data_IF_235388200796
#
_entry.id   IF_235388200796
#
_cell.length_a   1.000
_cell.length_b   1.000
_cell.length_c   1.000
_cell.angle_alpha   90.00
_cell.angle_beta   90.00
_cell.angle_gamma   90.00
#
_symmetry.space_group_name_H-M   'P 1'
#
loop_
_entity.id
_entity.type
_entity.pdbx_description
1 polymer ?
#
# COMPACT_ATOMS: atom_id res chain seq x y z
N UNK A 1 -32.76 -10.22 13.16
CA UNK A 1 -32.18 -9.46 11.32
C UNK A 1 -32.82 -8.21 11.58
N UNK A 2 -31.96 -6.82 11.25
CA UNK A 2 -30.60 -6.92 10.98
C UNK A 2 -30.18 -5.60 11.48
N UNK A 3 -29.93 -4.48 12.52
CA UNK A 3 -29.32 -3.48 12.29
C UNK A 3 -28.00 -3.26 11.76
N UNK A 4 -28.06 -3.91 10.12
CA UNK A 4 -26.51 -3.77 9.58
C UNK A 4 -26.04 -2.19 9.12
N UNK A 5 -24.87 -2.10 9.78
CA UNK A 5 -23.96 -1.06 9.15
C UNK A 5 -23.04 -1.18 7.84
N UNK A 6 -23.49 -0.05 7.04
CA UNK A 6 -23.46 -0.02 5.85
C UNK A 6 -21.34 -0.09 5.60
N UNK A 7 -20.89 -1.12 4.81
CA UNK A 7 -19.78 -1.42 4.86
C UNK A 7 -19.72 -0.79 3.66
N UNK A 8 -18.17 0.45 3.99
CA UNK A 8 -17.46 1.01 2.87
C UNK A 8 -16.40 0.95 2.34
N UNK A 9 -16.07 0.31 1.24
CA UNK A 9 -14.87 -0.08 0.96
C UNK A 9 -13.79 0.88 -0.20
N UNK A 10 -13.08 2.15 0.50
CA UNK A 10 -12.36 3.07 0.28
C UNK A 10 -11.06 2.62 0.00
N UNK A 11 -10.01 1.67 -0.42
CA UNK A 11 -9.12 1.57 0.10
C UNK A 11 -8.21 2.50 -1.71
N UNK A 12 -8.60 2.23 -2.59
CA UNK A 12 -8.46 2.90 -3.78
C UNK A 12 -8.46 4.74 -3.15
N UNK A 13 -9.56 4.89 -2.87
CA UNK A 13 -9.81 6.23 -2.59
C UNK A 13 -9.11 6.90 -1.84
N UNK A 14 -8.18 6.76 -0.25
CA UNK A 14 -7.60 6.66 0.36
C UNK A 14 -6.19 6.91 -0.70
N UNK A 15 -5.82 5.95 -1.18
CA UNK A 15 -4.57 5.84 -1.15
C UNK A 15 -4.53 7.31 -2.78
N UNK A 16 -5.35 7.14 -4.08
CA UNK A 16 -5.17 8.28 -4.20
C UNK A 16 -5.19 9.76 -3.63
N UNK A 17 -5.92 9.90 -2.61
CA UNK A 17 -5.77 11.66 -2.26
C UNK A 17 -4.87 11.26 -1.42
N UNK A 18 -3.92 10.65 -0.98
CA UNK A 18 -2.78 10.38 0.14
C UNK A 18 -1.53 10.55 -0.63
N UNK A 19 -1.92 10.34 -1.89
CA UNK A 19 -0.92 10.26 -2.96
C UNK A 19 -0.70 11.97 -3.92
N UNK A 20 -2.22 12.34 -3.83
CA UNK A 20 -2.16 13.95 -4.70
C UNK A 20 -1.44 15.01 -3.44
N UNK A 21 -2.35 14.57 -1.98
CA UNK A 21 -1.29 15.29 -1.31
C UNK A 21 -0.10 14.97 -0.98
N UNK A 22 0.68 14.13 -0.88
CA UNK A 22 1.86 13.66 -0.77
C UNK A 22 2.79 14.47 -2.30
N UNK A 23 2.11 14.20 -3.03
CA UNK A 23 2.33 14.98 -4.40
C UNK A 23 2.79 16.36 -3.85
N UNK A 24 1.95 16.66 -3.30
CA UNK A 24 1.96 18.52 -3.51
C UNK A 24 3.00 19.25 -2.50
N UNK A 25 2.95 18.35 -2.01
CA UNK A 25 4.06 18.60 -0.38
C UNK A 25 5.27 17.91 -1.03
N UNK A 26 5.96 17.63 -1.74
CA UNK A 26 7.12 17.29 -2.47
C UNK A 26 7.29 16.08 -2.94
N UNK A 27 6.64 14.98 -2.61
CA UNK A 27 7.13 13.65 -2.82
C UNK A 27 7.64 13.82 -4.62
N UNK A 28 7.17 14.06 -5.28
CA UNK A 28 7.30 14.47 -6.68
C UNK A 28 8.92 14.83 -6.71
N UNK A 29 9.49 15.54 -6.39
CA UNK A 29 11.35 16.12 -6.21
C UNK A 29 12.19 15.22 -4.95
N UNK A 30 11.32 14.33 -4.64
CA UNK A 30 12.13 13.13 -3.72
C UNK A 30 13.24 12.40 -4.27
N UNK A 31 14.52 12.14 -3.59
CA UNK A 31 15.03 11.27 -4.17
C UNK A 31 15.42 10.31 -3.27
N UNK A 32 14.67 9.80 -2.53
CA UNK A 32 14.29 8.85 -1.90
C UNK A 32 12.82 8.29 -1.41
N UNK A 33 12.09 7.09 -1.80
CA UNK A 33 11.06 6.79 -1.19
C UNK A 33 11.26 5.74 -0.79
N UNK A 34 10.51 5.18 0.20
CA UNK A 34 9.68 4.13 1.19
C UNK A 34 8.41 3.85 0.79
N UNK A 35 7.67 3.03 0.62
CA UNK A 35 6.51 2.44 0.68
C UNK A 35 6.52 1.13 1.68
N UNK A 36 5.28 1.14 2.55
CA UNK A 36 5.70 -0.27 3.01
C UNK A 36 4.38 -0.33 3.70
N UNK A 37 4.34 -2.01 4.25
CA UNK A 37 2.95 -2.15 4.85
C UNK A 37 2.93 -3.92 5.76
N UNK A 38 1.99 -3.90 6.17
CA UNK A 38 2.22 -4.84 7.02
C UNK A 38 0.75 -6.07 7.15
N UNK A 39 0.87 -6.99 6.89
CA UNK A 39 -0.51 -8.10 6.83
C UNK A 39 -0.97 -7.39 5.48
N UNK A 40 -2.53 -7.50 5.36
CA UNK A 40 -3.41 -6.86 4.18
C UNK A 40 -2.55 -5.13 3.76
N UNK A 41 -1.90 -5.24 4.21
CA UNK A 41 -1.19 -3.09 3.75
C UNK A 41 0.04 -3.31 3.41
N UNK A 42 0.94 -4.96 3.43
CA UNK A 42 2.34 -5.62 2.48
C UNK A 42 1.53 -5.99 1.13
N UNK A 43 0.00 -6.64 1.10
CA UNK A 43 -0.18 -7.02 -0.28
C UNK A 43 -0.83 -5.62 -1.04
N UNK A 44 -1.56 -4.61 -0.22
CA UNK A 44 -1.53 -3.07 -0.41
C UNK A 44 -0.38 -2.78 -1.46
N UNK A 45 0.96 -2.64 -0.72
CA UNK A 45 1.88 -2.19 -0.83
C UNK A 45 2.17 -2.40 -2.30
N UNK A 46 2.09 -4.21 -2.23
CA UNK A 46 2.66 -4.70 -3.68
C UNK A 46 1.83 -4.30 -4.49
N UNK A 47 0.34 -4.31 -4.25
CA UNK A 47 -0.90 -3.42 -5.75
C UNK A 47 -0.22 -2.44 -6.33
N UNK A 48 0.18 -1.54 -5.33
CA UNK A 48 0.14 -0.19 -5.60
C UNK A 48 2.00 0.20 -6.52
N UNK A 49 2.86 -0.82 -5.93
CA UNK A 49 4.01 -0.53 -6.36
C UNK A 49 4.68 0.01 -7.85
N UNK A 50 3.73 -0.28 -8.56
CA UNK A 50 4.17 0.06 -9.94
C UNK A 50 3.48 1.29 -10.25
N UNK A 51 2.01 1.66 -9.58
CA UNK A 51 1.66 3.46 -9.59
C UNK A 51 3.08 4.13 -8.80
N UNK A 52 2.74 3.72 -7.86
CA UNK A 52 4.09 4.42 -6.81
C UNK A 52 5.46 4.96 -7.22
N UNK A 53 6.06 3.91 -8.26
CA UNK A 53 7.22 4.11 -9.02
C UNK A 53 6.66 4.91 -9.84
N UNK A 54 5.94 4.98 -10.59
CA UNK A 54 5.63 5.88 -11.88
C UNK A 54 4.92 7.57 -11.46
N UNK A 55 4.53 7.53 -10.04
CA UNK A 55 4.76 8.78 -9.52
C UNK A 55 5.98 9.51 -9.08
N UNK A 56 7.24 9.07 -8.86
CA UNK A 56 8.15 9.33 -8.47
C UNK A 56 9.20 9.69 -9.84
N UNK A 57 10.39 11.03 -9.70
CA UNK A 57 11.32 10.93 -10.56
C UNK A 57 12.26 9.18 -11.50
N UNK A 58 12.46 9.54 -12.41
CA UNK A 58 13.05 7.95 -12.92
C UNK A 58 14.43 7.82 -12.01
N UNK A 59 15.16 9.10 -11.14
CA UNK A 59 16.27 8.65 -10.67
C UNK A 59 16.38 8.60 -9.25
N UNK A 60 15.12 8.64 -8.80
CA UNK A 60 14.77 8.25 -7.24
C UNK A 60 14.91 6.64 -6.77
N UNK A 61 15.78 6.60 -6.03
CA UNK A 61 15.36 5.22 -5.33
C UNK A 61 14.22 4.99 -4.39
N UNK A 62 13.64 3.95 -4.74
CA UNK A 62 12.66 3.29 -4.28
C UNK A 62 12.55 2.28 -3.64
N UNK A 63 12.35 1.85 -2.25
CA UNK A 63 12.88 0.68 -1.35
C UNK A 63 11.21 0.46 -1.29
N UNK A 64 10.58 -0.80 -0.74
CA UNK A 64 9.93 -1.59 -0.97
C UNK A 64 10.10 -2.01 0.69
N UNK A 65 9.05 -2.51 1.89
CA UNK A 65 9.09 -3.07 2.58
C UNK A 65 7.56 -3.55 3.22
N UNK A 66 7.50 -5.21 3.13
CA UNK A 66 6.94 -5.75 3.49
C UNK A 66 7.04 -6.17 4.70
N UNK A 67 6.53 -5.78 6.18
CA UNK A 67 6.54 -6.52 7.08
C UNK A 67 6.02 -7.78 7.50
N UNK A 68 5.15 -8.12 6.52
CA UNK A 68 4.81 -9.97 6.65
C UNK A 68 4.60 -10.53 5.09
N UNK A 69 5.47 -11.27 4.81
CA UNK A 69 5.56 -11.84 3.71
C UNK A 69 4.28 -12.83 3.49
N UNK A 70 3.76 -12.79 1.68
CA UNK A 70 2.37 -13.45 1.61
C UNK A 70 2.03 -14.78 1.85
N UNK A 71 3.43 -15.22 1.85
CA UNK A 71 3.64 -17.19 2.26
C UNK A 71 3.31 -17.26 3.80
N UNK A 72 3.54 -16.31 4.40
CA UNK A 72 3.55 -16.12 6.00
C UNK A 72 2.06 -16.24 6.57
N UNK A 73 1.19 -15.27 5.67
CA UNK A 73 -0.15 -15.23 5.56
C UNK A 73 -0.79 -16.57 5.13
N UNK A 74 -0.69 -17.15 3.93
CA UNK A 74 -1.14 -18.04 3.61
C UNK A 74 -0.52 -19.99 4.55
N UNK A 75 0.50 -19.79 5.08
CA UNK A 75 0.93 -20.29 6.22
C UNK A 75 0.12 -20.23 7.44
N UNK A 76 -0.51 -19.31 7.74
CA UNK A 76 -1.02 -19.34 9.15
C UNK A 76 -2.30 -19.80 8.74
N UNK A 77 -2.78 -19.62 7.24
CA UNK A 77 -4.54 -19.77 7.14
C UNK A 77 -4.44 -20.95 6.87
N UNK A 78 -3.41 -21.93 5.73
CA UNK A 78 -3.36 -23.00 6.04
C UNK A 78 -3.27 -23.83 7.25
N UNK A 79 -2.26 -23.69 8.26
CA UNK A 79 -2.19 -23.76 9.71
C UNK A 79 -4.17 -23.93 10.89
N UNK A 80 -4.94 -22.73 10.24
CA UNK A 80 -6.11 -22.46 10.71
C UNK A 80 -7.30 -23.43 10.07
N UNK A 81 -7.08 -24.42 9.40
CA UNK A 81 -7.79 -25.16 8.55
C UNK A 81 -7.54 -26.45 9.33
#
# INVERSE_FOLDING_TARGET
MENGSKLFFRGQLIWEAIMDELLSIGLSKSKQALLSGCSAGGLATLIHCDDFRGLLPRDSRIQLSNVMPMQLMELIWDAYQ
#
